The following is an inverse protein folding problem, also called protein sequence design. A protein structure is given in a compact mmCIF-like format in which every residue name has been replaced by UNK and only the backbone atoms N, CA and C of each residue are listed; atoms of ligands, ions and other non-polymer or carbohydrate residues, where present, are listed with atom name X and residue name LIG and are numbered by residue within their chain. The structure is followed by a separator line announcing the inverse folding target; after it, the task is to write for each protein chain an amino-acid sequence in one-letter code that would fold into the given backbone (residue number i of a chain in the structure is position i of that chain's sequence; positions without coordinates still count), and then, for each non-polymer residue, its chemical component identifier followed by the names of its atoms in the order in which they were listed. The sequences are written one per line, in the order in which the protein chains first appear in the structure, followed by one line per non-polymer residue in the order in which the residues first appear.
data_IF_941317524494
#
_entry.id   IF_941317524494
#
_cell.length_a   1.000
_cell.length_b   1.000
_cell.length_c   1.000
_cell.angle_alpha   90.00
_cell.angle_beta   90.00
_cell.angle_gamma   90.00
#
_symmetry.space_group_name_H-M   'P 1'
#
loop_
_entity.id
_entity.type
_entity.pdbx_description
1 polymer ?
#
# COMPACT_ATOMS: atom_id res chain seq x y z
N UNK A 1 20.22 0.04 16.23
CA UNK A 1 19.38 0.06 15.52
C UNK A 1 19.83 1.14 14.36
N UNK A 2 20.83 0.90 13.25
CA UNK A 2 21.09 1.94 12.47
C UNK A 2 19.96 2.47 11.35
N UNK A 3 19.99 3.79 11.11
CA UNK A 3 18.94 4.43 10.59
C UNK A 3 19.55 4.36 8.84
N UNK A 4 19.07 3.83 8.43
CA UNK A 4 19.11 3.04 6.87
C UNK A 4 18.56 4.78 5.99
N UNK A 5 19.47 5.35 5.94
CA UNK A 5 19.42 6.66 4.36
C UNK A 5 18.35 6.12 3.47
N UNK A 6 17.73 6.37 3.48
CA UNK A 6 16.47 6.04 2.03
C UNK A 6 14.75 5.44 2.14
N UNK A 7 14.52 4.75 3.64
CA UNK A 7 13.49 4.47 4.00
C UNK A 7 12.29 5.53 4.03
N UNK A 8 11.71 5.68 3.80
CA UNK A 8 10.28 6.75 3.37
C UNK A 8 9.02 5.58 3.60
N UNK A 9 8.34 6.44 4.58
CA UNK A 9 6.58 5.56 4.78
C UNK A 9 5.80 6.18 4.37
N UNK A 10 5.42 5.30 3.45
CA UNK A 10 4.03 5.32 2.76
C UNK A 10 2.76 4.92 3.07
N UNK A 11 1.73 6.20 3.18
CA UNK A 11 0.61 5.87 4.24
C UNK A 11 -0.38 5.77 2.40
N UNK A 12 -1.11 4.47 2.58
CA UNK A 12 -2.11 4.07 1.99
C UNK A 12 -3.54 4.14 2.96
N UNK A 13 -4.20 4.84 2.07
CA UNK A 13 -5.68 4.93 2.48
C UNK A 13 -6.69 3.94 1.82
N UNK A 14 -7.69 3.11 2.02
CA UNK A 14 -9.11 2.46 1.39
C UNK A 14 -9.86 3.06 1.66
N UNK A 15 -10.59 3.68 0.52
CA UNK A 15 -12.01 4.26 0.38
C UNK A 15 -13.07 3.33 0.35
N UNK A 16 -14.06 3.33 1.38
CA UNK A 16 -15.34 2.70 1.63
C UNK A 16 -16.08 2.82 -0.26
N UNK A 17 -16.28 1.55 -0.64
CA UNK A 17 -17.56 1.67 -1.51
C UNK A 17 -18.69 1.44 -1.64
N UNK A 18 -19.53 1.87 -0.96
CA UNK A 18 -20.78 1.81 -1.05
C UNK A 18 -20.76 0.69 0.19
N UNK A 19 -20.32 0.69 1.14
CA UNK A 19 -20.44 -0.64 2.56
C UNK A 19 -19.60 -1.37 2.14
N UNK A 20 -19.76 -2.51 0.66
CA UNK A 20 -19.12 -3.67 0.20
C UNK A 20 -17.39 -4.09 1.15
N UNK A 21 -16.88 -2.32 1.51
CA UNK A 21 -15.13 -2.97 1.80
C UNK A 21 -15.70 -3.26 3.47
N UNK A 22 -16.60 -2.80 3.81
CA UNK A 22 -16.73 -2.97 5.61
C UNK A 22 -17.34 -4.06 5.82
N UNK A 23 -17.55 -4.52 4.79
CA UNK A 23 -18.89 -5.88 4.77
C UNK A 23 -17.96 -7.59 4.63
N UNK A 24 -17.37 -6.93 3.41
CA UNK A 24 -16.18 -7.96 3.35
C UNK A 24 -14.90 -7.78 4.48
N UNK A 25 -14.97 -6.95 5.42
CA UNK A 25 -13.99 -7.23 6.48
C UNK A 25 -12.52 -7.21 5.83
N UNK A 26 -11.46 -6.15 5.70
CA UNK A 26 -10.44 -5.99 4.41
C UNK A 26 -9.29 -6.33 6.12
N UNK A 27 -8.23 -7.27 6.00
CA UNK A 27 -7.27 -7.33 6.75
C UNK A 27 -5.73 -7.43 6.80
N UNK A 28 -5.52 -7.61 5.44
CA UNK A 28 -4.27 -7.23 4.78
C UNK A 28 -4.21 -6.38 3.60
N UNK A 29 -2.84 -5.59 3.17
CA UNK A 29 -2.55 -5.08 2.17
C UNK A 29 -1.31 -5.33 1.97
N UNK A 30 -1.03 -5.97 0.53
CA UNK A 30 -0.12 -6.66 -0.59
C UNK A 30 0.50 -5.26 -1.09
N UNK A 31 1.79 -4.89 -0.97
CA UNK A 31 2.21 -3.85 -1.42
C UNK A 31 3.13 -4.07 -2.38
N UNK A 32 3.33 -4.01 -3.83
CA UNK A 32 4.10 -4.45 -4.71
C UNK A 32 4.68 -3.33 -6.02
N UNK A 33 6.38 -3.37 -5.39
CA UNK A 33 7.13 -2.39 -6.14
C UNK A 33 7.41 -2.70 -7.77
N UNK A 34 7.01 -2.37 -8.91
CA UNK A 34 7.64 -3.06 -10.18
C UNK A 34 8.26 -2.12 -10.87
N UNK A 35 9.27 -2.81 -11.60
CA UNK A 35 9.51 -1.68 -12.51
C UNK A 35 9.28 -1.42 -13.79
N UNK A 36 8.66 -0.68 -14.51
CA UNK A 36 7.83 -0.01 -15.32
C UNK A 36 8.44 -0.80 -16.59
N UNK A 37 9.49 -1.01 -17.10
CA UNK A 37 10.03 -1.13 -18.40
C UNK A 37 10.52 -2.56 -18.06
N UNK A 38 10.92 -2.53 -17.23
CA UNK A 38 12.01 -4.35 -17.22
C UNK A 38 10.93 -5.24 -16.30
N UNK A 39 9.78 -4.73 -16.15
CA UNK A 39 9.03 -5.49 -15.11
C UNK A 39 9.00 -6.25 -13.65
N UNK A 40 10.50 -5.74 -13.72
CA UNK A 40 11.24 -6.61 -12.44
C UNK A 40 10.65 -6.12 -10.92
N UNK A 41 10.38 -6.99 -10.23
CA UNK A 41 9.58 -6.51 -8.96
C UNK A 41 11.27 -6.76 -7.70
N UNK A 42 10.79 -5.09 -7.25
CA UNK A 42 11.98 -4.86 -5.92
C UNK A 42 11.60 -4.87 -4.90
N UNK A 43 10.41 -5.49 -4.34
CA UNK A 43 10.20 -5.57 -3.04
C UNK A 43 8.42 -5.56 -2.97
N UNK A 44 8.17 -6.43 -1.75
CA UNK A 44 6.79 -7.10 -1.46
C UNK A 44 6.64 -6.51 0.15
N UNK A 45 5.56 -6.40 0.51
CA UNK A 45 5.19 -6.23 1.78
C UNK A 45 3.72 -6.32 2.20
N UNK A 46 3.86 -7.08 3.05
CA UNK A 46 2.06 -7.44 3.60
C UNK A 46 2.07 -6.57 4.87
N UNK A 47 0.97 -5.88 4.98
CA UNK A 47 0.84 -4.83 6.22
C UNK A 47 -0.55 -4.81 6.72
N UNK A 48 -0.70 -4.71 7.70
CA UNK A 48 -2.25 -4.55 8.36
C UNK A 48 -2.94 -3.53 7.80
N UNK A 49 -4.16 -3.75 7.65
CA UNK A 49 -4.89 -2.60 7.50
C UNK A 49 -6.32 -2.08 8.86
N UNK A 50 -5.90 -1.23 9.42
CA UNK A 50 -6.88 -0.65 10.23
C UNK A 50 -7.61 0.25 10.24
N UNK A 51 -8.86 0.03 11.20
CA UNK A 51 -10.12 0.95 10.54
C UNK A 51 -9.66 2.04 11.66
N UNK A 52 -10.01 3.03 10.65
CA UNK A 52 -9.83 4.27 11.18
C UNK A 52 -11.17 5.30 11.47
N UNK A 53 -11.48 6.16 12.58
CA UNK A 53 -12.25 6.69 13.09
C UNK A 53 -13.69 6.98 12.41
N UNK A 54 -13.25 7.47 11.45
CA UNK A 54 -13.78 7.94 9.97
C UNK A 54 -14.27 6.91 9.00
N UNK A 55 -14.29 5.55 9.63
CA UNK A 55 -14.58 4.36 8.98
C UNK A 55 -14.28 3.96 7.75
N UNK A 56 -12.63 4.98 7.82
CA UNK A 56 -12.16 4.07 6.42
C UNK A 56 -11.16 3.04 6.90
N UNK A 57 -10.12 2.48 6.24
CA UNK A 57 -8.87 2.26 6.45
C UNK A 57 -7.62 2.30 5.74
N UNK A 58 -6.73 2.44 6.84
CA UNK A 58 -5.70 2.94 6.67
C UNK A 58 -4.11 1.65 6.68
N UNK A 59 -3.48 1.84 5.89
CA UNK A 59 -2.43 1.02 6.32
C UNK A 59 -0.78 1.71 5.99
N UNK A 60 0.16 1.51 6.25
CA UNK A 60 1.81 1.84 6.43
C UNK A 60 2.71 1.02 6.44
N UNK A 61 3.17 1.50 5.14
CA UNK A 61 4.07 0.55 4.55
C UNK A 61 5.63 1.67 4.26
N UNK A 62 6.75 0.46 4.23
CA UNK A 62 8.35 1.02 4.84
C UNK A 62 8.30 0.92 3.24
N UNK A 63 8.97 1.95 2.55
CA UNK A 63 9.68 1.81 1.33
C UNK A 63 10.87 2.15 1.47
N UNK A 64 12.00 1.34 0.69
CA UNK A 64 13.65 1.64 0.84
C UNK A 64 13.60 2.36 -0.99
N UNK A 65 13.47 3.51 -0.64
CA UNK A 65 13.48 4.62 -2.20
C UNK A 65 15.19 3.87 -2.55
N UNK A 66 15.95 3.81 -2.21
CA UNK A 66 16.99 3.92 -2.32
C UNK A 66 17.69 2.46 -3.38
N UNK A 67 16.41 0.81 -2.50
CA UNK A 67 16.85 0.39 -3.21
C UNK A 67 15.97 0.01 -4.24
N UNK A 68 14.72 1.00 -4.47
CA UNK A 68 14.08 0.57 -6.12
C UNK A 68 15.15 1.55 -6.64
N UNK A 69 16.04 2.19 -6.49
CA UNK A 69 17.23 2.77 -7.31
C UNK A 69 16.41 3.51 -8.55
N UNK A 70 17.38 3.93 -9.91
CA UNK A 70 16.83 4.60 -10.57
C UNK A 70 15.47 4.48 -11.38
N UNK A 71 14.41 4.99 -11.89
CA UNK A 71 13.62 5.09 -13.20
C UNK A 71 11.93 4.76 -12.55
N UNK A 72 10.90 4.47 -13.38
CA UNK A 72 10.06 4.78 -13.28
C UNK A 72 9.24 3.41 -12.43
N UNK A 73 8.50 3.21 -11.36
CA UNK A 73 8.06 2.40 -10.56
C UNK A 73 6.75 2.18 -10.35
N UNK A 74 6.01 1.05 -10.81
CA UNK A 74 4.66 0.96 -10.63
C UNK A 74 4.37 0.28 -9.21
N UNK A 75 3.45 0.95 -8.85
CA UNK A 75 2.56 0.47 -7.30
C UNK A 75 1.97 -0.07 -7.31
N UNK A 76 1.50 -1.23 -7.04
CA UNK A 76 0.49 -2.92 -7.04
C UNK A 76 0.06 -2.88 -5.82
N UNK A 77 -1.03 -3.06 -5.53
CA UNK A 77 -2.02 -3.17 -3.91
C UNK A 77 -3.22 -4.41 -4.28
N UNK A 78 -3.26 -5.40 -3.10
CA UNK A 78 -3.60 -6.08 -3.48
C UNK A 78 -4.46 -6.34 -1.74
N UNK A 79 -5.52 -6.33 -2.03
CA UNK A 79 -6.29 -6.03 -0.21
C UNK A 79 -7.22 -7.81 -0.63
N UNK A 80 -6.65 -8.16 1.02
CA UNK A 80 -6.82 -9.35 1.18
C UNK A 80 -8.01 -9.44 2.45
N UNK A 81 -9.21 -10.07 2.64
CA UNK A 81 -10.59 -9.85 3.38
C UNK A 81 -10.36 -11.26 4.38
N UNK A 82 -11.64 -10.88 5.12
CA UNK A 82 -11.57 -12.30 6.17
C UNK A 82 -12.26 -13.32 5.63
N UNK A 83 -12.80 -13.56 4.48
CA UNK A 83 -13.10 -14.63 3.50
C UNK A 83 -12.33 -15.46 2.95
N UNK A 84 -11.13 -14.26 2.85
CA UNK A 84 -9.86 -14.95 1.67
C UNK A 84 -9.91 -14.61 0.95
N UNK A 85 -10.87 -13.88 0.32
CA UNK A 85 -10.90 -13.02 -1.09
C UNK A 85 -9.89 -11.85 -1.33
N UNK A 86 -9.68 -11.79 -2.51
CA UNK A 86 -8.82 -10.50 -2.34
C UNK A 86 -8.94 -9.64 -3.89
N UNK A 87 -8.95 -8.29 -3.94
CA UNK A 87 -9.42 -7.50 -4.86
C UNK A 87 -7.77 -6.57 -5.00
N UNK A 88 -7.66 -6.63 -6.13
CA UNK A 88 -6.33 -5.71 -6.71
C UNK A 88 -7.04 -4.20 -6.72
N UNK A 89 -6.53 -3.18 -6.26
CA UNK A 89 -6.49 -2.49 -6.20
C UNK A 89 -5.52 -1.28 -6.49
N UNK A 90 -5.70 -0.29 -7.07
CA UNK A 90 -5.27 1.16 -8.03
C UNK A 90 -5.84 2.64 -6.87
N UNK A 91 -4.23 2.98 -6.10
CA UNK A 91 -3.47 3.93 -5.48
C UNK A 91 -3.81 5.30 -6.39
N UNK A 92 -4.40 6.33 -5.77
CA UNK A 92 -4.39 7.57 -6.81
C UNK A 92 -3.14 7.99 -5.54
N UNK A 93 -2.23 8.80 -6.04
CA UNK A 93 -1.53 9.58 -5.15
C UNK A 93 -2.02 11.10 -4.76
N UNK A 94 -2.67 10.90 -3.66
CA UNK A 94 -3.39 12.40 -2.97
C UNK A 94 -2.04 13.13 -2.76
N UNK A 95 -1.86 14.26 -3.37
CA UNK A 95 -1.34 15.50 -2.82
C UNK A 95 -1.72 16.24 -1.63
N UNK A 96 -1.71 15.53 -0.27
CA UNK A 96 -1.47 15.87 0.81
C UNK A 96 0.00 16.82 0.92
N UNK A 97 0.12 18.22 1.80
CA UNK A 97 0.87 18.46 2.14
C UNK A 97 1.36 17.92 3.17
N UNK A 98 2.47 17.01 3.44
CA UNK A 98 3.29 16.30 3.91
C UNK A 98 3.81 17.56 4.54
N UNK A 99 3.54 17.70 6.19
CA UNK A 99 3.82 18.53 6.83
C UNK A 99 3.04 20.08 6.38
#
# INVERSE_FOLDING_TARGET
LRPRPGVTLLWLRLHEMYGQVAAAGPRTLKVEWRHRESGHTAGRATVPLVRAADGTWSARAAVDLAALGAGTWDLRLRVTFADGSGADVTAHARAGAGL
#
